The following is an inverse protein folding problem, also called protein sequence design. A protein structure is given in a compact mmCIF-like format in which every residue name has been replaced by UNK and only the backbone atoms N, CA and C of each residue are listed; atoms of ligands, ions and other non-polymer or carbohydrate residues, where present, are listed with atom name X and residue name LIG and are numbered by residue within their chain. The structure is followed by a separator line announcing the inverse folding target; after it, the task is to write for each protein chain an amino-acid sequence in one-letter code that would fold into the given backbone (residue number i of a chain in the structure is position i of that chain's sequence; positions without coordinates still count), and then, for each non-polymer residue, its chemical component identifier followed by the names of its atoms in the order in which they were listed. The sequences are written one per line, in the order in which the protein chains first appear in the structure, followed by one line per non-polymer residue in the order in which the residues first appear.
data_IF_399957838909
#
_entry.id   IF_399957838909
#
_cell.length_a   1.000
_cell.length_b   1.000
_cell.length_c   1.000
_cell.angle_alpha   90.00
_cell.angle_beta   90.00
_cell.angle_gamma   90.00
#
_symmetry.space_group_name_H-M   'P 1'
#
loop_
_entity.id
_entity.type
_entity.pdbx_description
1 polymer ?
#
# COMPACT_ATOMS: atom_id res chain seq x y z
N UNK A 1 -13.47 -13.54 -17.91
CA UNK A 1 -13.46 -11.65 -17.26
C UNK A 1 -12.19 -11.39 -17.87
N UNK A 2 -12.30 -10.50 -18.62
CA UNK A 2 -11.29 -9.78 -19.13
C UNK A 2 -9.66 -9.16 -18.71
N UNK A 3 -8.89 -9.10 -18.32
CA UNK A 3 -7.59 -8.75 -17.96
C UNK A 3 -7.77 -7.39 -18.15
N UNK A 4 -7.85 -6.62 -19.04
CA UNK A 4 -8.16 -5.42 -19.07
C UNK A 4 -8.84 -4.91 -18.03
N UNK A 5 -10.49 -5.50 -17.88
CA UNK A 5 -11.35 -5.32 -16.81
C UNK A 5 -10.63 -5.29 -15.40
N UNK A 6 -9.69 -6.70 -15.57
CA UNK A 6 -8.99 -6.22 -13.65
C UNK A 6 -8.36 -5.27 -13.56
N UNK A 7 -7.72 -4.74 -14.46
CA UNK A 7 -6.69 -3.81 -14.40
C UNK A 7 -7.51 -1.97 -14.02
N UNK A 8 -8.59 -2.42 -14.69
CA UNK A 8 -9.17 -0.86 -14.81
C UNK A 8 -9.84 -0.89 -13.35
N UNK A 9 -10.71 -1.67 -13.21
CA UNK A 9 -11.45 -2.14 -11.41
C UNK A 9 -10.60 -1.52 -10.81
N UNK A 10 -8.87 -2.40 -10.70
CA UNK A 10 -8.06 -2.32 -9.62
C UNK A 10 -7.46 -0.70 -9.57
N UNK A 11 -7.57 0.20 -11.14
CA UNK A 11 -6.70 1.15 -10.90
C UNK A 11 -8.28 2.77 -10.23
N UNK A 12 -9.62 1.85 -10.64
CA UNK A 12 -10.58 2.77 -9.77
C UNK A 12 -10.74 2.57 -8.53
N UNK A 13 -10.27 1.46 -7.88
CA UNK A 13 -10.45 1.08 -6.84
C UNK A 13 -9.48 1.83 -5.74
N UNK A 14 -8.41 1.87 -6.18
CA UNK A 14 -7.02 2.48 -5.99
C UNK A 14 -6.69 4.10 -6.10
N UNK A 15 -7.34 4.27 -7.28
CA UNK A 15 -7.31 5.63 -7.56
C UNK A 15 -5.36 6.09 -8.52
N UNK A 16 -5.10 5.50 -8.59
CA UNK A 16 -3.49 5.65 -8.83
C UNK A 16 -2.79 4.22 -8.96
N UNK A 17 -2.01 4.00 -9.84
CA UNK A 17 -0.52 2.94 -9.99
C UNK A 17 0.44 3.39 -10.72
N UNK A 18 1.57 2.64 -10.17
CA UNK A 18 2.78 2.93 -11.44
C UNK A 18 2.63 1.64 -12.02
N UNK A 19 3.33 1.91 -13.70
CA UNK A 19 3.47 1.32 -14.88
C UNK A 19 4.01 0.09 -14.30
N UNK A 20 5.25 0.01 -13.20
CA UNK A 20 5.81 -1.21 -12.63
C UNK A 20 5.03 -1.90 -11.98
N UNK A 21 4.10 -1.66 -10.71
CA UNK A 21 3.16 -1.98 -9.97
C UNK A 21 2.35 -2.46 -10.53
N UNK A 22 1.39 -1.88 -11.75
CA UNK A 22 0.98 -2.93 -12.76
C UNK A 22 1.37 -3.73 -12.95
N UNK A 23 2.38 -4.30 -13.69
CA UNK A 23 3.49 -5.23 -14.18
C UNK A 23 4.15 -5.58 -13.65
N UNK A 24 4.37 -6.04 -11.78
CA UNK A 24 4.36 -6.68 -10.99
C UNK A 24 2.52 -7.81 -10.52
N UNK A 25 1.68 -6.54 -10.40
CA UNK A 25 0.55 -7.25 -9.57
C UNK A 25 -0.33 -7.65 -11.03
N UNK A 26 -0.14 -7.86 -11.80
CA UNK A 26 -0.26 -8.44 -12.88
C UNK A 26 0.23 -9.78 -13.75
N UNK A 27 1.54 -9.69 -13.20
CA UNK A 27 2.78 -10.76 -13.78
C UNK A 27 2.96 -10.34 -15.27
N UNK A 28 2.92 -8.63 -15.93
CA UNK A 28 2.89 -8.33 -17.27
C UNK A 28 4.12 -7.57 -17.22
N UNK A 29 5.17 -7.99 -16.89
CA UNK A 29 6.75 -7.44 -17.53
C UNK A 29 6.92 -6.49 -18.11
N UNK A 30 6.72 -6.64 -19.45
CA UNK A 30 6.63 -6.17 -20.62
C UNK A 30 5.33 -4.90 -20.99
N UNK A 31 4.16 -5.45 -20.66
CA UNK A 31 2.92 -4.77 -20.97
C UNK A 31 3.59 -3.07 -20.66
N UNK A 32 2.55 -2.49 -21.20
CA UNK A 32 2.65 -0.97 -21.40
C UNK A 32 1.57 -0.72 -21.32
N UNK A 33 0.40 -1.57 -20.85
CA UNK A 33 -0.91 -1.15 -20.42
C UNK A 33 -1.59 0.15 -21.13
N UNK A 34 -1.00 0.26 -23.20
CA UNK A 34 -1.92 1.60 -23.85
C UNK A 34 -3.60 1.12 -24.07
N UNK A 35 -3.93 -0.47 -24.03
CA UNK A 35 -5.13 -0.68 -24.32
C UNK A 35 -6.52 -0.19 -23.04
N UNK A 36 -5.54 0.18 -21.90
CA UNK A 36 -7.02 0.37 -20.85
C UNK A 36 -7.16 1.92 -20.86
N UNK A 37 -6.50 2.70 -21.44
CA UNK A 37 -6.18 4.38 -22.50
C UNK A 37 -7.66 4.38 -23.11
N UNK A 38 -7.92 3.70 -23.79
CA UNK A 38 -8.89 3.66 -24.54
C UNK A 38 -10.35 4.37 -24.41
N UNK A 39 -10.40 3.81 -23.11
CA UNK A 39 -11.95 4.04 -22.59
C UNK A 39 -12.05 5.72 -22.30
N UNK A 40 -10.81 6.67 -22.18
CA UNK A 40 -11.18 7.85 -21.52
C UNK A 40 -11.65 7.77 -19.61
N UNK A 41 -11.07 6.59 -19.21
CA UNK A 41 -12.16 6.67 -17.54
C UNK A 41 -10.38 6.73 -17.09
N UNK A 42 -9.52 6.25 -17.78
CA UNK A 42 -8.43 6.34 -17.03
C UNK A 42 -7.05 7.21 -17.95
N UNK A 43 -6.46 8.04 -17.26
CA UNK A 43 -5.15 9.04 -17.72
C UNK A 43 -4.00 8.45 -17.35
N UNK A 44 -2.95 8.63 -18.17
CA UNK A 44 -1.65 8.63 -17.69
C UNK A 44 -0.63 9.88 -17.69
N UNK A 45 0.05 10.04 -16.61
CA UNK A 45 0.58 11.07 -15.95
C UNK A 45 2.41 10.49 -15.78
N UNK A 46 2.95 10.90 -16.88
CA UNK A 46 4.25 10.30 -16.64
C UNK A 46 4.13 8.41 -16.51
N UNK A 47 4.69 7.94 -15.53
CA UNK A 47 4.74 6.66 -15.30
C UNK A 47 3.35 6.09 -14.34
N UNK A 48 2.54 6.69 -14.35
CA UNK A 48 1.26 6.64 -13.43
C UNK A 48 0.31 6.42 -14.36
N UNK A 49 -0.66 5.65 -13.77
CA UNK A 49 -2.18 5.48 -14.26
C UNK A 49 -2.84 6.04 -12.85
N UNK A 50 -4.26 6.77 -13.63
CA UNK A 50 -4.82 7.21 -12.84
C UNK A 50 -6.48 7.11 -13.08
N UNK A 51 -7.12 7.15 -12.21
CA UNK A 51 -8.66 6.85 -12.88
C UNK A 51 -9.27 8.45 -12.70
N UNK A 52 -9.69 9.33 -13.90
CA UNK A 52 -9.50 10.24 -13.84
C UNK A 52 -10.43 11.16 -13.31
N UNK A 53 -11.20 10.41 -11.86
CA UNK A 53 -11.85 10.73 -11.09
C UNK A 53 -11.41 11.24 -9.60
N UNK A 54 -9.99 10.70 -9.98
CA UNK A 54 -9.18 10.27 -8.42
C UNK A 54 -7.51 11.77 -8.78
N UNK A 55 -7.11 11.81 -7.33
CA UNK A 55 -5.97 12.78 -7.53
C UNK A 55 -4.62 11.76 -7.25
N UNK A 56 -3.80 11.96 -7.68
CA UNK A 56 -2.62 11.18 -7.69
C UNK A 56 -1.65 11.09 -6.28
N UNK A 57 -1.98 9.97 -4.78
CA UNK A 57 -1.86 9.98 -3.87
C UNK A 57 -0.93 8.96 -3.88
N UNK A 58 0.62 9.70 -3.11
CA UNK A 58 1.58 8.75 -3.05
C UNK A 58 1.59 7.77 -2.03
N UNK A 59 0.83 8.32 -0.68
CA UNK A 59 0.85 7.16 0.19
C UNK A 59 0.42 5.62 -0.38
N UNK A 60 -0.81 6.02 -1.33
CA UNK A 60 -1.22 4.45 -2.33
C UNK A 60 0.01 3.92 -2.86
N UNK A 61 0.65 5.09 -3.56
CA UNK A 61 1.62 4.26 -4.13
C UNK A 61 2.67 3.91 -3.55
N UNK A 62 3.03 4.37 -2.50
CA UNK A 62 4.28 3.58 -1.50
C UNK A 62 3.28 2.29 -0.94
N UNK A 63 2.34 2.23 -0.47
CA UNK A 63 1.75 0.85 0.20
C UNK A 63 1.62 -0.08 -0.98
N UNK A 64 1.39 0.54 -2.47
CA UNK A 64 1.48 -0.54 -3.72
C UNK A 64 2.74 -0.95 -3.91
N UNK A 65 3.74 -0.23 -3.16
CA UNK A 65 5.36 -0.77 -3.41
C UNK A 65 5.29 -1.65 -2.33
N UNK A 66 5.12 -1.36 -1.16
CA UNK A 66 4.95 -2.51 -0.24
C UNK A 66 4.13 -4.30 -1.01
N UNK A 67 2.73 -3.65 -1.22
CA UNK A 67 2.03 -5.24 -1.57
C UNK A 67 2.93 -5.70 -2.66
N UNK A 68 3.61 -5.11 -3.75
CA UNK A 68 4.66 -5.51 -5.03
C UNK A 68 5.54 -6.61 -4.01
N UNK A 69 6.13 -5.70 -3.02
CA UNK A 69 7.12 -6.70 -2.39
C UNK A 69 6.66 -8.09 -1.80
N UNK A 70 5.51 -8.13 -1.62
CA UNK A 70 5.11 -9.68 -1.28
C UNK A 70 3.65 -10.23 -1.97
N UNK A 71 4.32 -9.73 -3.46
CA UNK A 71 3.73 -10.51 -4.66
C UNK A 71 4.08 -12.27 -4.22
N UNK A 72 3.06 -12.75 -4.42
CA UNK A 72 3.04 -14.10 -4.35
C UNK A 72 3.38 -14.44 -3.01
N UNK A 73 2.85 -13.75 -1.72
CA UNK A 73 3.14 -14.23 -0.50
C UNK A 73 1.11 -14.12 -0.23
N UNK A 74 0.54 -13.28 -0.76
CA UNK A 74 -0.53 -13.46 -0.33
C UNK A 74 -1.53 -13.91 -1.16
N UNK A 75 -2.88 -14.10 -0.30
CA UNK A 75 -3.91 -14.94 -1.10
C UNK A 75 -5.13 -13.87 -1.56
N UNK A 76 -5.18 -12.77 -1.09
CA UNK A 76 -6.20 -11.90 -1.53
C UNK A 76 -5.45 -10.41 -0.67
N UNK A 77 -6.03 -9.01 -0.79
CA UNK A 77 -5.94 -8.10 -0.93
C UNK A 77 -6.62 -7.08 -1.27
N UNK A 78 -6.77 -5.87 -0.42
CA UNK A 78 -8.02 -5.04 -0.67
C UNK A 78 -7.49 -3.36 -0.36
N UNK A 79 -8.45 -2.39 -0.52
CA UNK A 79 -7.54 -1.05 -0.27
C UNK A 79 -8.74 -1.11 0.80
N UNK A 80 -7.84 -0.14 2.19
CA UNK A 80 -8.36 -0.15 2.77
C UNK A 80 -8.88 1.32 3.56
N UNK A 81 -9.40 1.85 4.60
CA UNK A 81 -9.82 3.36 4.49
C UNK A 81 -8.14 3.78 5.71
N UNK A 82 -8.06 5.35 5.31
CA UNK A 82 -7.05 5.98 6.38
C UNK A 82 -7.32 5.74 7.69
N UNK A 83 -6.55 5.54 8.72
CA UNK A 83 -4.97 5.35 8.29
C UNK A 83 -4.66 3.98 7.52
N UNK A 84 -5.61 2.52 7.40
CA UNK A 84 -4.73 1.66 6.59
C UNK A 84 -4.96 1.82 5.24
N UNK A 85 -4.27 1.43 4.92
CA UNK A 85 -3.80 2.09 2.58
C UNK A 85 -4.79 0.38 2.44
N UNK A 86 -4.17 -0.62 2.54
CA UNK A 86 -4.29 -1.94 2.23
C UNK A 86 -4.03 -3.15 3.01
N UNK A 87 -4.95 -4.05 3.49
CA UNK A 87 -5.06 -5.11 3.89
C UNK A 87 -4.96 -6.11 2.92
N UNK A 88 -4.10 -7.29 3.37
CA UNK A 88 -3.91 -8.52 2.35
C UNK A 88 -3.82 -9.15 3.93
N UNK A 89 -4.46 -10.92 3.32
CA UNK A 89 -3.71 -12.00 3.48
C UNK A 89 -3.23 -12.75 2.96
N UNK A 90 -2.12 -13.21 3.95
CA UNK A 90 -0.61 -13.62 3.68
C UNK A 90 -1.36 -15.00 3.21
N UNK A 91 -0.74 -15.88 2.69
CA UNK A 91 -0.75 -17.47 2.57
C UNK A 91 -0.37 -18.35 3.23
N UNK A 92 -0.28 -18.06 4.96
CA UNK A 92 0.26 -18.67 5.89
C UNK A 92 -0.80 -18.08 6.57
N UNK A 93 -2.25 -17.49 6.60
CA UNK A 93 -3.22 -17.10 6.95
C UNK A 93 -2.75 -16.24 8.39
N UNK A 94 -1.85 -15.09 8.13
CA UNK A 94 -1.70 -14.08 8.72
C UNK A 94 -1.97 -12.56 7.98
N UNK A 95 -3.07 -12.14 8.73
CA UNK A 95 -3.64 -10.27 8.00
C UNK A 95 -2.24 -9.62 8.42
N UNK A 96 -2.31 -8.94 7.34
CA UNK A 96 -1.46 -7.58 7.57
C UNK A 96 -2.09 -6.46 6.55
N UNK A 97 -2.05 -4.90 7.78
CA UNK A 97 -2.20 -3.74 7.84
C UNK A 97 -1.19 -2.99 7.27
N UNK A 98 -1.16 -2.46 5.97
CA UNK A 98 -0.51 -1.24 5.65
C UNK A 98 -0.72 0.03 5.89
N UNK A 99 0.01 0.95 6.88
CA UNK A 99 -0.36 2.03 7.20
C UNK A 99 1.38 2.94 6.64
N UNK A 100 0.78 3.96 6.03
CA UNK A 100 1.48 4.80 5.33
C UNK A 100 1.17 6.68 6.01
N UNK A 101 2.11 6.77 6.44
CA UNK A 101 2.40 8.23 7.16
C UNK A 101 3.10 9.10 6.38
N UNK A 102 2.66 10.53 6.95
CA UNK A 102 3.53 11.69 6.39
C UNK A 102 4.23 12.34 7.65
N UNK A 103 4.84 13.58 7.56
CA UNK A 103 4.89 14.38 8.19
C UNK A 103 4.09 15.32 9.54
N UNK A 104 2.74 15.55 8.33
CA UNK A 104 1.61 16.05 8.38
C UNK A 104 1.17 15.29 9.75
N UNK A 105 0.76 13.97 9.72
CA UNK A 105 0.25 12.75 10.26
C UNK A 105 0.89 11.90 11.42
N UNK A 106 1.95 11.77 11.15
CA UNK A 106 3.05 10.75 12.11
C UNK A 106 2.30 10.92 13.64
N UNK A 107 2.42 12.02 14.20
CA UNK A 107 1.50 12.32 15.77
C UNK A 107 0.33 11.79 15.76
N UNK A 108 -0.30 11.66 14.84
CA UNK A 108 -1.95 10.78 15.38
C UNK A 108 -1.55 9.92 14.76
N UNK A 109 -1.30 9.00 14.05
CA UNK A 109 -0.62 7.73 13.95
C UNK A 109 -0.31 7.10 15.12
N UNK A 110 0.93 7.76 15.74
CA UNK A 110 1.39 7.38 17.12
C UNK A 110 0.42 7.30 18.30
N UNK A 111 -0.42 8.01 18.18
CA UNK A 111 -1.48 8.25 19.28
C UNK A 111 -2.58 7.41 18.94
N UNK A 112 -2.99 6.73 17.94
CA UNK A 112 -4.08 5.29 17.57
C UNK A 112 -3.32 4.44 17.53
N UNK A 113 -1.61 3.91 17.12
CA UNK A 113 -1.06 2.56 17.77
C UNK A 113 -0.90 2.79 19.21
N UNK A 114 -0.80 3.73 20.21
CA UNK A 114 -0.48 3.79 21.92
C UNK A 114 -1.66 3.40 22.32
N UNK A 115 -3.03 3.63 21.85
CA UNK A 115 -4.51 3.24 22.57
C UNK A 115 -5.06 2.06 21.89
N UNK A 116 -4.12 1.36 20.69
CA UNK A 116 -4.89 0.47 19.76
C UNK A 116 -6.37 0.76 19.82
N UNK A 117 -6.52 1.55 18.67
CA UNK A 117 -7.91 2.79 18.12
C UNK A 117 -8.16 1.74 17.41
N UNK A 118 -9.70 1.34 17.41
CA UNK A 118 -10.79 0.92 16.25
C UNK A 118 -10.11 1.46 15.10
N UNK A 119 -10.04 2.69 15.01
CA UNK A 119 -10.12 3.14 13.60
C UNK A 119 -8.73 2.66 12.58
N UNK A 120 -8.04 1.51 13.88
CA UNK A 120 -6.96 0.89 12.85
C UNK A 120 -7.41 -0.65 13.14
N UNK A 121 -8.14 -1.43 12.03
CA UNK A 121 -9.02 -2.64 11.99
C UNK A 121 -7.30 -3.51 12.38
N UNK A 122 -7.92 -4.61 13.47
CA UNK A 122 -7.44 -5.73 14.11
C UNK A 122 -6.32 -6.31 12.43
N UNK A 123 -5.59 -6.47 12.78
CA UNK A 123 -4.10 -7.08 12.76
C UNK A 123 -3.11 -8.51 12.65
N UNK A 124 -2.84 -9.15 12.54
CA UNK A 124 -1.84 -9.77 12.92
C UNK A 124 -0.43 -9.36 12.77
N UNK A 125 -0.19 -8.44 12.05
CA UNK A 125 0.97 -7.60 11.58
C UNK A 125 0.91 -6.35 11.13
N UNK A 126 1.63 -5.54 11.42
CA UNK A 126 1.32 -4.08 10.50
C UNK A 126 2.63 -3.55 9.90
N UNK A 127 2.53 -2.81 8.79
CA UNK A 127 3.79 -2.57 8.01
C UNK A 127 3.09 -0.91 8.16
N UNK A 128 4.35 -0.12 8.78
CA UNK A 128 4.20 0.88 9.32
C UNK A 128 5.78 1.50 7.97
N UNK A 129 4.80 2.63 7.40
CA UNK A 129 5.67 3.29 6.20
C UNK A 129 5.65 4.75 6.85
N UNK A 130 7.11 5.17 7.23
CA UNK A 130 7.59 6.57 7.81
C UNK A 130 8.24 7.47 6.62
N UNK A 131 8.21 8.40 6.49
CA UNK A 131 9.63 9.32 5.65
C UNK A 131 10.70 9.17 6.45
N UNK A 132 10.94 9.14 7.44
CA UNK A 132 12.67 8.65 8.37
C UNK A 132 12.31 8.37 9.48
N UNK A 133 13.93 7.65 10.21
CA UNK A 133 13.30 7.07 11.00
C UNK A 133 13.40 7.98 12.60
N UNK A 134 12.58 9.35 12.50
CA UNK A 134 12.66 10.10 13.19
C UNK A 134 11.46 9.65 14.64
N UNK A 135 10.46 8.63 14.58
CA UNK A 135 9.43 8.12 15.09
C UNK A 135 9.66 6.62 15.43
N UNK A 136 11.03 6.00 14.83
CA UNK A 136 10.84 4.50 15.39
C UNK A 136 10.93 3.93 16.90
N UNK A 137 11.46 5.26 17.73
CA UNK A 137 11.65 4.91 18.91
C UNK A 137 10.30 5.21 20.27
N UNK A 138 9.20 5.97 19.45
CA UNK A 138 7.92 6.82 20.09
C UNK A 138 6.69 5.64 19.59
N UNK A 139 7.11 4.49 19.02
CA UNK A 139 5.95 3.63 17.97
C UNK A 139 5.77 2.40 19.76
N UNK A 140 4.54 2.95 20.63
CA UNK A 140 4.02 1.98 21.19
C UNK A 140 2.67 1.64 20.10
N UNK A 141 3.33 0.03 20.59
CA UNK A 141 2.05 -0.80 19.35
C UNK A 141 2.12 -2.33 20.00
N UNK A 142 1.00 -3.02 20.27
CA UNK A 142 0.52 -4.10 20.97
C UNK A 142 0.71 -5.27 19.85
N UNK A 143 0.45 -4.87 18.38
CA UNK A 143 0.52 -5.58 17.05
C UNK A 143 1.93 -5.70 17.28
N UNK A 144 2.34 -7.16 16.22
CA UNK A 144 3.99 -7.14 15.90
C UNK A 144 3.99 -6.13 14.18
N UNK A 145 4.89 -5.35 14.34
CA UNK A 145 4.98 -4.34 13.22
C UNK A 145 6.74 -4.36 12.09
N UNK A 146 6.26 -4.20 11.28
CA UNK A 146 7.68 -3.64 10.59
C UNK A 146 7.51 -2.04 10.00
N UNK A 147 8.76 -1.73 10.85
CA UNK A 147 8.88 -0.30 10.30
C UNK A 147 9.45 -0.21 8.64
N UNK A 148 9.34 0.70 8.03
CA UNK A 148 9.49 0.35 6.79
C UNK A 148 9.93 2.41 6.54
N UNK A 149 10.79 2.90 5.58
CA UNK A 149 11.23 4.17 5.47
C UNK A 149 10.93 4.11 4.32
N UNK A 150 10.12 5.32 3.57
CA UNK A 150 10.25 5.25 2.48
C UNK A 150 10.97 6.64 1.90
N UNK A 151 11.25 6.40 0.47
CA UNK A 151 10.84 5.79 -0.53
C UNK A 151 11.76 4.71 -0.61
N UNK A 152 12.41 4.44 -0.08
CA UNK A 152 13.63 3.47 -0.15
C UNK A 152 13.28 1.93 0.23
N UNK A 153 12.18 1.81 0.64
CA UNK A 153 11.01 0.94 1.59
C UNK A 153 12.34 -0.03 2.51
N UNK A 154 13.03 0.46 3.16
CA UNK A 154 14.12 0.38 4.11
C UNK A 154 13.60 -0.47 5.33
N UNK A 155 13.44 -1.30 5.99
CA UNK A 155 12.89 -1.99 7.25
C UNK A 155 13.95 -1.96 8.13
N UNK A 156 13.67 -1.33 9.10
CA UNK A 156 14.46 -0.64 10.05
C UNK A 156 14.63 -1.46 11.70
N UNK A 157 13.38 -1.81 12.13
CA UNK A 157 13.42 -2.87 12.93
C UNK A 157 13.34 -3.72 12.77
N UNK A 158 14.37 -4.65 12.67
CA UNK A 158 14.67 -6.44 12.42
C UNK A 158 14.17 -7.07 13.95
N UNK A 159 13.44 -7.71 13.46
CA UNK A 159 12.76 -9.08 14.42
C UNK A 159 14.42 -9.13 15.21
N UNK A 160 13.79 -9.43 16.42
CA UNK A 160 14.73 -10.31 17.45
C UNK A 160 14.34 -11.43 16.94
N UNK A 161 15.53 -12.22 16.91
CA UNK A 161 14.94 -13.91 16.24
C UNK A 161 14.68 -14.51 17.67
#
# INVERSE_FOLDING_TARGET
MNDELKIINFIQDFGCATLKQLQILFNKPHDNFKNILSNNIISKKGDIFVYNTARIDMKTIYALDILCKYKNRYRYFHRGFDPVYITFLSKENLLYNIIVTDKSNENGILKLLKINSPAIPEADRLILLFKDDSCLNNIVCNTQFAYCVYPEMKILNKRKK
#
